data_IF_809707768099
#
_entry.id   IF_809707768099
#
_cell.length_a   1.000
_cell.length_b   1.000
_cell.length_c   1.000
_cell.angle_alpha   90.00
_cell.angle_beta   90.00
_cell.angle_gamma   90.00
#
_symmetry.space_group_name_H-M   'P 1'
#
loop_
_entity.id
_entity.type
_entity.pdbx_description
1 polymer ?
#
# COMPACT_ATOMS: atom_id res chain seq x y z
N UNK A 1 -11.22 -4.71 -1.79
CA UNK A 1 -10.73 -5.26 -0.26
C UNK A 1 -12.34 -5.13 1.19
N UNK A 2 -12.58 -3.96 1.33
CA UNK A 2 -13.76 -4.05 2.34
C UNK A 2 -14.90 -4.19 1.63
N UNK A 3 -14.65 -3.62 -0.13
CA UNK A 3 -16.35 -3.86 -0.71
C UNK A 3 -16.68 -5.43 -1.00
N UNK A 4 -15.54 -6.28 -0.61
CA UNK A 4 -15.73 -7.74 -0.54
C UNK A 4 -16.40 -8.11 0.76
N UNK A 5 -16.28 -7.34 1.86
CA UNK A 5 -16.83 -8.34 2.94
C UNK A 5 -18.49 -7.27 3.30
N UNK A 6 -18.65 -6.07 2.32
CA UNK A 6 -19.79 -5.63 2.67
C UNK A 6 -20.48 -6.23 1.54
N UNK A 7 -19.76 -6.83 0.68
CA UNK A 7 -21.05 -7.67 -0.22
C UNK A 7 -21.35 -8.74 0.23
N UNK A 8 -20.44 -9.45 0.81
CA UNK A 8 -20.93 -11.29 1.56
C UNK A 8 -21.60 -10.58 2.88
N UNK A 9 -21.77 -9.25 3.37
CA UNK A 9 -22.48 -9.41 4.45
C UNK A 9 -24.07 -8.64 3.91
N UNK A 10 -24.18 -8.28 2.47
CA UNK A 10 -25.60 -8.06 1.88
C UNK A 10 -25.49 -9.16 1.11
N UNK A 11 -25.18 -10.24 0.67
CA UNK A 11 -25.59 -11.42 0.20
C UNK A 11 -26.54 -12.45 1.03
N UNK A 12 -25.35 -12.63 2.34
CA UNK A 12 -25.92 -12.93 3.53
C UNK A 12 -27.21 -12.66 4.17
N UNK A 13 -27.44 -11.44 4.39
CA UNK A 13 -28.39 -10.80 4.89
C UNK A 13 -29.56 -10.81 3.78
N UNK A 14 -29.52 -10.83 2.42
CA UNK A 14 -30.35 -11.28 1.17
C UNK A 14 -30.49 -12.75 1.63
N UNK A 15 -29.94 -13.53 1.63
CA UNK A 15 -29.81 -15.31 1.13
C UNK A 15 -30.51 -15.69 2.74
N UNK A 16 -31.06 -14.57 3.62
CA UNK A 16 -31.37 -15.01 5.05
C UNK A 16 -32.64 -15.41 5.10
N UNK A 17 -33.20 -16.83 5.29
CA UNK A 17 -34.63 -17.07 5.60
C UNK A 17 -35.13 -17.42 7.04
N UNK A 18 -34.75 -16.97 7.82
CA UNK A 18 -34.95 -17.51 9.55
C UNK A 18 -35.07 -15.93 9.98
N UNK A 19 -35.33 -14.77 9.24
CA UNK A 19 -35.14 -13.54 9.79
C UNK A 19 -33.98 -12.78 10.61
N UNK A 20 -33.15 -13.44 9.96
CA UNK A 20 -31.88 -12.70 10.75
C UNK A 20 -31.83 -11.32 9.90
N UNK A 21 -31.65 -10.69 11.18
CA UNK A 21 -31.27 -9.39 10.96
C UNK A 21 -30.13 -8.41 11.02
N UNK A 22 -28.72 -9.60 10.83
CA UNK A 22 -27.79 -9.28 11.36
C UNK A 22 -27.06 -9.95 10.60
N UNK A 23 -25.35 -9.45 10.06
CA UNK A 23 -24.55 -10.37 9.73
C UNK A 23 -22.92 -9.73 9.91
N UNK A 24 -22.13 -10.95 9.73
CA UNK A 24 -20.88 -9.88 9.60
C UNK A 24 -19.67 -10.74 8.78
N UNK A 25 -19.04 -9.90 7.91
CA UNK A 25 -17.73 -10.55 7.27
C UNK A 25 -16.70 -10.06 8.32
N UNK A 26 -15.72 -10.71 8.35
CA UNK A 26 -13.95 -10.91 8.87
C UNK A 26 -13.24 -10.71 8.29
N UNK A 27 -12.01 -9.86 7.87
CA UNK A 27 -10.64 -10.43 7.41
C UNK A 27 -9.75 -9.89 7.91
N UNK A 28 -8.56 -10.69 7.67
CA UNK A 28 -7.24 -10.07 8.69
C UNK A 28 -6.62 -8.86 7.40
N UNK A 29 -6.15 -8.02 7.84
CA UNK A 29 -5.30 -7.50 7.57
C UNK A 29 -3.80 -6.97 7.97
N UNK A 30 -2.65 -7.67 7.86
CA UNK A 30 -1.53 -7.44 8.52
C UNK A 30 -1.41 -7.49 9.83
N UNK A 31 -2.08 -8.91 9.95
CA UNK A 31 -2.24 -9.39 11.30
C UNK A 31 -3.53 -8.80 12.00
N UNK A 32 -3.98 -7.74 11.70
CA UNK A 32 -4.77 -7.02 12.83
C UNK A 32 -6.35 -7.68 11.60
N UNK A 33 -7.53 -7.79 12.99
CA UNK A 33 -8.64 -8.14 12.73
C UNK A 33 -9.70 -6.79 11.76
N UNK A 34 -9.90 -6.96 10.65
CA UNK A 34 -11.09 -5.78 10.44
C UNK A 34 -12.50 -6.53 9.82
N UNK A 35 -13.44 -5.93 10.35
CA UNK A 35 -14.73 -6.72 10.48
C UNK A 35 -15.81 -5.76 9.70
N UNK A 36 -16.74 -6.04 9.10
CA UNK A 36 -17.94 -5.52 8.68
C UNK A 36 -19.14 -5.71 8.92
N UNK A 37 -19.89 -5.30 9.74
CA UNK A 37 -21.63 -5.57 10.33
C UNK A 37 -22.63 -5.10 9.39
N UNK A 38 -23.28 -5.91 8.70
CA UNK A 38 -24.60 -5.65 8.62
C UNK A 38 -25.79 -5.54 9.22
N UNK A 39 -26.71 -4.45 9.55
CA UNK A 39 -27.93 -4.81 9.95
C UNK A 39 -29.16 -4.32 9.25
N UNK A 40 -30.00 -4.91 9.35
CA UNK A 40 -31.17 -4.85 8.39
C UNK A 40 -32.43 -3.39 9.48
N UNK A 41 -31.87 -2.82 8.83
CA UNK A 41 -32.84 -1.37 9.55
C UNK A 41 -34.82 -1.25 9.27
N UNK A 42 -34.99 -0.67 9.78
CA UNK A 42 -36.81 -0.49 9.76
C UNK A 42 -36.92 -0.35 8.58
N UNK A 43 -37.91 -0.75 7.42
CA UNK A 43 -38.24 -0.48 6.47
C UNK A 43 -36.70 -1.53 5.55
N UNK A 44 -36.55 -2.16 6.19
CA UNK A 44 -35.73 -3.37 4.96
C UNK A 44 -34.26 -2.67 4.42
N UNK A 45 -33.64 -1.58 4.88
CA UNK A 45 -32.61 -0.59 4.46
C UNK A 45 -31.43 -1.95 4.84
N UNK A 46 -30.27 -2.41 4.32
CA UNK A 46 -29.11 -2.87 5.22
C UNK A 46 -28.24 -1.64 5.37
N UNK A 47 -28.35 -0.84 6.69
CA UNK A 47 -27.05 -0.31 7.33
C UNK A 47 -25.76 -1.30 7.99
N UNK A 48 -24.21 -0.66 7.27
CA UNK A 48 -23.14 -1.28 7.57
C UNK A 48 -22.17 -0.37 8.48
N UNK A 49 -22.10 -1.50 9.62
CA UNK A 49 -20.62 -0.67 10.32
C UNK A 49 -19.49 -1.47 10.05
N UNK A 50 -18.30 -1.17 10.44
CA UNK A 50 -17.40 -0.82 10.64
C UNK A 50 -16.35 -1.25 11.72
N UNK A 51 -15.33 -2.38 11.66
CA UNK A 51 -14.57 -2.26 13.45
C UNK A 51 -12.84 -2.51 12.27
N UNK A 52 -12.21 -2.51 13.66
CA UNK A 52 -10.92 -2.53 13.51
C UNK A 52 -10.02 -3.26 15.02
N UNK A 53 -9.96 -4.44 14.79
CA UNK A 53 -9.16 -5.01 16.23
C UNK A 53 -10.64 -4.82 17.57
N UNK A 54 -11.78 -4.94 16.92
CA UNK A 54 -13.21 -4.82 18.07
C UNK A 54 -13.59 -3.30 18.07
N UNK A 55 -13.05 -2.05 17.64
CA UNK A 55 -13.30 -0.52 17.93
C UNK A 55 -14.08 -0.10 16.46
N UNK A 56 -14.80 0.21 16.64
CA UNK A 56 -15.79 0.96 15.87
C UNK A 56 -15.55 1.76 14.97
N UNK A 57 -15.43 2.77 13.50
CA UNK A 57 -14.78 3.59 13.08
C UNK A 57 -15.45 3.61 11.73
N UNK A 58 -15.44 4.76 11.38
CA UNK A 58 -16.05 5.01 10.03
C UNK A 58 -15.55 4.36 9.17
N UNK A 59 -16.25 4.11 7.90
CA UNK A 59 -15.33 3.42 6.60
C UNK A 59 -14.43 4.35 5.91
N UNK A 60 -14.27 5.42 6.58
CA UNK A 60 -13.10 6.13 5.46
C UNK A 60 -11.68 6.00 6.23
N UNK A 61 -11.81 6.20 7.93
CA UNK A 61 -11.12 5.81 8.70
C UNK A 61 -10.65 4.69 8.52
N UNK A 62 -11.48 3.68 8.68
CA UNK A 62 -11.07 2.24 8.72
C UNK A 62 -9.84 2.10 6.81
N UNK A 63 -10.19 2.60 5.92
CA UNK A 63 -9.58 2.09 4.74
C UNK A 63 -8.38 2.95 4.78
N UNK A 64 -8.43 4.07 5.24
CA UNK A 64 -7.18 4.95 5.59
C UNK A 64 -6.29 4.00 6.62
N UNK A 65 -6.65 3.35 7.46
CA UNK A 65 -5.55 2.95 8.18
C UNK A 65 -4.87 1.82 7.81
N UNK A 66 -5.97 0.79 6.70
CA UNK A 66 -5.84 -0.44 6.33
C UNK A 66 -5.05 -0.18 4.74
N UNK A 67 -4.41 0.97 4.40
CA UNK A 67 -4.06 1.76 2.95
C UNK A 67 -2.34 0.67 2.74
N UNK A 68 -3.14 -0.08 1.47
CA UNK A 68 -1.75 -0.37 0.84
C UNK A 68 -0.36 0.18 0.70
N UNK A 69 -0.73 1.41 0.78
CA UNK A 69 0.89 1.98 0.58
C UNK A 69 1.49 2.47 1.53
N UNK A 70 2.48 2.21 1.94
CA UNK A 70 3.31 1.88 3.43
C UNK A 70 3.86 3.75 3.57
N UNK A 71 4.07 4.37 2.33
CA UNK A 71 4.73 5.80 1.77
C UNK A 71 3.48 6.82 1.91
N UNK A 72 2.05 6.47 2.08
CA UNK A 72 1.08 7.36 2.09
C UNK A 72 0.94 8.00 3.60
N UNK A 73 1.58 9.34 3.32
CA UNK A 73 1.20 10.21 4.83
C UNK A 73 -0.32 10.48 5.76
N UNK A 74 -1.93 9.76 4.96
CA UNK A 74 -2.78 9.69 5.29
C UNK A 74 -2.87 8.66 6.41
N UNK A 75 -2.18 7.09 5.84
CA UNK A 75 -1.98 6.15 6.53
C UNK A 75 -1.03 6.02 7.61
N UNK A 76 0.56 6.61 7.64
CA UNK A 76 0.99 7.20 8.72
C UNK A 76 0.33 7.99 9.76
N UNK A 77 -0.15 8.78 9.64
CA UNK A 77 -1.30 9.64 10.65
C UNK A 77 -1.79 9.01 11.11
N UNK A 78 -2.52 7.82 10.81
CA UNK A 78 -4.06 7.46 11.25
C UNK A 78 -3.56 6.36 11.77
N UNK A 79 -2.30 5.49 11.45
CA UNK A 79 -1.70 4.52 12.30
C UNK A 79 -0.98 5.08 13.25
N UNK A 80 -0.20 6.04 13.02
CA UNK A 80 0.19 7.00 14.88
C UNK A 80 -0.86 7.02 15.36
N UNK A 81 -2.15 7.30 15.29
CA UNK A 81 -3.19 7.89 15.85
C UNK A 81 -3.73 6.93 16.80
N UNK A 82 -3.90 5.61 15.60
CA UNK A 82 -4.30 4.63 15.83
C UNK A 82 -3.47 3.52 17.14
N UNK A 83 -2.19 3.65 17.10
CA UNK A 83 -1.30 3.07 18.08
C UNK A 83 -1.18 4.01 19.52
N UNK A 84 -1.75 5.52 19.65
CA UNK A 84 -1.62 6.75 20.81
C UNK A 84 -2.77 5.90 21.01
N UNK A 85 -4.02 5.68 20.18
CA UNK A 85 -5.27 5.12 21.00
C UNK A 85 -5.14 3.94 21.52
N UNK A 86 -4.27 3.04 21.27
CA UNK A 86 -4.29 1.80 21.60
C UNK A 86 -3.42 1.88 23.14
N UNK A 87 -2.54 2.69 23.52
CA UNK A 87 -1.73 2.87 24.24
C UNK A 87 -0.40 2.19 23.89
N UNK A 88 0.06 1.71 23.06
CA UNK A 88 0.71 1.31 22.20
C UNK A 88 1.87 2.74 21.97
N UNK A 89 3.13 2.38 23.24
CA UNK A 89 3.98 2.69 22.52
C UNK A 89 5.01 2.44 22.05
N UNK A 90 5.14 3.16 20.88
CA UNK A 90 6.11 2.04 20.15
C UNK A 90 7.38 2.60 19.99
N UNK A 91 8.23 2.15 20.91
CA UNK A 91 9.43 2.79 21.39
C UNK A 91 10.21 3.66 20.21
N UNK A 92 10.13 4.50 20.16
CA UNK A 92 11.33 5.30 19.00
C UNK A 92 12.53 4.35 19.21
N UNK A 93 13.03 3.38 18.14
CA UNK A 93 14.10 2.42 18.44
C UNK A 93 15.34 3.42 18.34
N UNK A 94 16.53 3.45 18.83
CA UNK A 94 17.60 4.14 18.40
C UNK A 94 18.14 3.75 17.51
N UNK A 95 18.79 4.35 16.69
CA UNK A 95 19.56 4.00 15.33
C UNK A 95 20.85 3.42 16.28
N UNK A 96 20.94 2.06 16.10
CA UNK A 96 22.15 1.01 16.13
C UNK A 96 23.03 1.47 15.23
N UNK A 97 23.60 2.42 15.82
CA UNK A 97 25.46 2.76 14.61
C UNK A 97 26.08 1.33 15.01
N UNK A 98 25.66 0.74 14.10
CA UNK A 98 26.96 -0.73 13.87
C UNK A 98 27.76 -0.30 12.80
N UNK A 99 29.02 0.09 12.87
CA UNK A 99 30.12 0.58 12.02
C UNK A 99 30.40 -0.88 11.43
N UNK A 100 30.11 -2.00 10.45
CA UNK A 100 29.93 -2.43 9.73
C UNK A 100 30.27 -1.75 8.41
N UNK A 101 31.19 -1.79 7.88
CA UNK A 101 31.58 -1.13 6.43
C UNK A 101 30.62 -1.81 5.26
N UNK A 102 29.47 -1.79 5.16
CA UNK A 102 28.82 -1.87 4.11
C UNK A 102 28.60 -1.03 2.91
N UNK A 103 28.88 -2.01 2.04
CA UNK A 103 28.96 -0.61 0.49
C UNK A 103 27.40 0.26 1.22
N UNK A 104 27.53 1.62 0.68
CA UNK A 104 26.66 2.62 1.02
C UNK A 104 25.23 1.96 0.30
N UNK A 105 25.38 1.29 -0.81
CA UNK A 105 24.45 1.17 -1.93
C UNK A 105 24.87 -0.05 -2.09
N UNK A 106 24.11 -1.12 -2.08
CA UNK A 106 24.29 -2.46 -2.94
C UNK A 106 23.54 -2.19 -4.04
N UNK A 107 25.06 -2.46 -5.21
CA UNK A 107 25.12 -2.03 -6.13
C UNK A 107 24.45 -3.70 -6.98
N UNK A 108 23.72 -3.81 -8.00
CA UNK A 108 23.56 -5.36 -8.88
C UNK A 108 23.77 -5.25 -9.58
N UNK A 109 24.76 -6.10 -10.42
CA UNK A 109 25.28 -6.03 -11.57
C UNK A 109 24.24 -7.21 -12.26
N UNK A 110 23.95 -6.40 -13.42
CA UNK A 110 22.84 -7.08 -14.55
C UNK A 110 23.29 -7.17 -15.72
N UNK A 111 23.24 -8.23 -16.30
CA UNK A 111 24.05 -8.45 -17.90
C UNK A 111 22.82 -9.00 -18.50
N UNK A 112 22.46 -8.46 -20.16
CA UNK A 112 21.80 -8.84 -21.00
C UNK A 112 22.47 -8.21 -21.93
N UNK A 113 22.01 -9.44 -23.51
CA UNK A 113 22.40 -9.24 -25.02
C UNK A 113 24.01 -8.49 -24.83
N UNK A 114 24.98 -9.51 -24.30
CA UNK A 114 26.43 -9.23 -24.31
C UNK A 114 26.74 -7.51 -23.40
N UNK A 115 26.07 -7.53 -22.92
CA UNK A 115 26.03 -5.86 -22.05
C UNK A 115 26.03 -5.72 -20.55
N UNK A 116 26.78 -5.53 -19.94
CA UNK A 116 26.42 -5.17 -18.51
C UNK A 116 26.68 -3.90 -17.58
N UNK A 117 25.73 -3.91 -16.53
CA UNK A 117 25.16 -2.56 -15.86
C UNK A 117 25.42 -2.63 -14.64
N UNK A 118 25.44 -1.95 -13.88
CA UNK A 118 24.95 -1.56 -12.40
C UNK A 118 23.75 -0.75 -12.06
N UNK A 119 22.91 -1.73 -11.39
CA UNK A 119 21.62 -1.33 -11.37
C UNK A 119 21.40 -1.10 -9.63
N UNK A 120 21.55 0.12 -9.83
CA UNK A 120 21.75 0.94 -7.82
C UNK A 120 20.06 1.38 -8.08
N UNK A 121 19.70 0.44 -6.36
CA UNK A 121 18.17 1.12 -6.09
C UNK A 121 17.94 2.74 -5.16
N UNK A 122 16.74 3.00 -5.91
CA UNK A 122 16.86 4.78 -6.45
C UNK A 122 15.12 4.62 -4.74
N UNK A 123 15.12 6.34 -4.66
CA UNK A 123 13.82 6.54 -4.09
C UNK A 123 13.76 7.67 -4.86
N UNK A 124 11.94 7.20 -5.92
CA UNK A 124 11.28 8.54 -6.53
C UNK A 124 10.22 8.50 -6.32
N UNK A 125 10.05 10.19 -6.25
CA UNK A 125 9.08 10.67 -5.45
C UNK A 125 8.17 11.32 -6.65
N UNK A 126 6.81 10.28 -6.49
CA UNK A 126 5.96 9.76 -7.88
C UNK A 126 4.39 10.32 -7.24
N UNK A 127 3.48 11.12 -8.10
CA UNK A 127 2.50 11.14 -7.95
C UNK A 127 1.60 10.67 -8.17
N UNK A 128 0.89 9.57 -6.73
CA UNK A 128 0.43 8.36 -6.17
C UNK A 128 -0.85 8.26 -6.22
N UNK A 129 -1.90 7.46 -6.57
CA UNK A 129 -3.91 7.81 -6.42
C UNK A 129 -3.30 6.97 -5.19
N UNK A 130 -5.02 7.00 -4.13
CA UNK A 130 -5.23 6.36 -3.44
C UNK A 130 -5.87 5.28 -3.77
N UNK A 131 -5.35 4.42 -3.55
CA UNK A 131 -6.43 2.22 -3.99
C UNK A 131 -7.78 2.66 -3.22
N UNK A 132 -8.17 3.54 -2.60
CA UNK A 132 -9.49 3.47 -1.90
C UNK A 132 -10.15 4.17 -2.24
N UNK A 133 -9.13 5.67 -2.93
CA UNK A 133 -10.14 6.66 -3.41
C UNK A 133 -10.33 7.78 -1.96
N UNK A 134 -9.91 7.51 -1.26
CA UNK A 134 -9.72 8.47 -0.07
C UNK A 134 -9.36 9.67 0.20
N UNK A 135 -8.31 10.07 -0.80
CA UNK A 135 -8.20 11.58 -1.15
C UNK A 135 -7.67 11.10 -2.33
N UNK A 136 -6.87 12.63 -2.94
CA UNK A 136 -6.86 12.74 -4.45
C UNK A 136 -5.39 12.04 -4.78
N UNK A 137 -4.91 11.85 -5.23
CA UNK A 137 -3.38 11.50 -5.94
C UNK A 137 -2.26 12.86 -5.34
N UNK A 138 -1.26 12.05 -4.51
CA UNK A 138 -0.28 12.47 -3.76
C UNK A 138 1.34 12.38 -4.21
N UNK A 139 2.60 13.11 -3.78
CA UNK A 139 3.28 12.56 -3.90
C UNK A 139 3.30 11.32 -2.94
N UNK A 140 4.45 10.51 -3.48
CA UNK A 140 4.84 9.34 -2.22
C UNK A 140 6.08 9.03 -2.37
N UNK A 141 6.96 8.26 -2.02
CA UNK A 141 8.10 7.84 -2.29
C UNK A 141 7.82 6.47 -2.57
N UNK A 142 8.58 6.41 -3.83
CA UNK A 142 8.40 4.66 -4.42
C UNK A 142 10.36 3.85 -4.59
N UNK A 143 10.09 2.96 -4.48
CA UNK A 143 11.07 2.36 -4.74
C UNK A 143 11.33 1.71 -6.33
N UNK A 144 12.81 2.28 -6.76
CA UNK A 144 13.36 1.73 -8.17
C UNK A 144 14.48 1.53 -8.42
N UNK A 145 15.30 1.82 -9.73
CA UNK A 145 16.26 1.06 -9.99
C UNK A 145 16.92 2.35 -10.88
N UNK A 146 17.96 2.88 -10.83
CA UNK A 146 18.93 3.66 -11.84
C UNK A 146 19.73 2.66 -12.41
N UNK A 147 20.18 2.68 -13.39
CA UNK A 147 21.27 2.02 -14.46
C UNK A 147 22.36 2.97 -14.91
N UNK A 148 23.43 1.94 -14.73
CA UNK A 148 24.81 2.92 -14.93
C UNK A 148 25.40 1.74 -15.94
N UNK A 149 26.49 2.41 -16.67
CA UNK A 149 27.23 1.41 -17.35
C UNK A 149 28.55 2.74 -17.75
N UNK A 150 29.34 1.84 -17.30
CA UNK A 150 31.32 3.07 -17.11
C UNK A 150 30.70 4.50 -16.38
N UNK A 151 29.85 3.89 -15.43
CA UNK A 151 29.84 5.52 -14.44
C UNK A 151 28.88 6.64 -14.45
N UNK A 152 28.17 6.34 -16.17
CA UNK A 152 26.73 6.87 -16.31
C UNK A 152 25.74 6.00 -16.20
N UNK A 153 24.90 7.19 -15.88
CA UNK A 153 23.48 6.83 -15.76
C UNK A 153 22.54 6.56 -17.06
N UNK A 154 22.75 5.49 -17.34
CA UNK A 154 21.90 5.20 -19.16
C UNK A 154 20.72 4.97 -19.06
N UNK A 155 19.78 4.84 -17.68
CA UNK A 155 18.23 4.48 -17.31
C UNK A 155 18.11 4.49 -16.10
N UNK A 156 16.69 5.30 -15.67
CA UNK A 156 16.16 5.51 -14.86
C UNK A 156 15.27 6.40 -14.10
N UNK A 157 14.86 7.23 -13.24
CA UNK A 157 14.03 8.08 -12.97
C UNK A 157 12.50 7.89 -13.20
N UNK A 158 11.72 8.59 -13.35
CA UNK A 158 9.82 8.84 -13.53
C UNK A 158 9.27 8.71 -14.95
N UNK A 159 8.47 7.79 -15.35
CA UNK A 159 7.52 8.27 -16.56
C UNK A 159 6.38 9.30 -15.81
N UNK A 160 6.15 9.72 -16.56
CA UNK A 160 4.55 10.22 -16.70
C UNK A 160 3.83 10.06 -17.31
N UNK A 161 2.70 9.34 -16.74
CA UNK A 161 1.16 8.98 -17.84
C UNK A 161 0.83 9.96 -17.95
N UNK A 162 0.87 10.51 -19.31
CA UNK A 162 -0.05 11.89 -20.03
C UNK A 162 -1.51 11.74 -20.03
N UNK A 163 -2.07 10.77 -20.11
CA UNK A 163 -3.35 10.33 -19.52
C UNK A 163 -4.29 10.84 -18.51
N UNK A 164 -3.23 10.31 -17.11
CA UNK A 164 -3.70 10.16 -16.10
C UNK A 164 -3.13 11.31 -14.89
N UNK A 165 -1.40 12.19 -15.65
CA UNK A 165 -0.72 12.70 -15.18
C UNK A 165 -0.07 11.80 -13.83
N UNK A 166 -0.57 10.63 -13.42
CA UNK A 166 -0.11 10.14 -12.59
C UNK A 166 2.01 9.56 -13.08
N UNK A 167 2.53 9.52 -12.01
CA UNK A 167 4.53 8.72 -12.06
C UNK A 167 4.72 8.07 -11.80
N UNK A 168 5.23 7.08 -12.40
CA UNK A 168 5.82 5.51 -11.73
C UNK A 168 7.39 5.77 -12.05
N UNK A 169 8.32 4.72 -11.22
CA UNK A 169 9.51 4.80 -11.32
C UNK A 169 9.71 4.40 -12.67
N UNK A 170 10.53 4.05 -13.73
CA UNK A 170 11.14 3.87 -14.88
C UNK A 170 11.37 2.59 -14.58
N UNK A 171 11.76 2.11 -13.97
CA UNK A 171 12.62 0.58 -13.31
C UNK A 171 12.31 0.36 -11.72
N UNK A 172 10.87 -0.40 -11.83
CA UNK A 172 10.46 -0.30 -10.18
C UNK A 172 10.83 -1.48 -9.89
N UNK A 173 11.33 -2.53 -10.62
CA UNK A 173 11.78 -3.93 -10.20
C UNK A 173 13.30 -4.21 -10.96
N UNK A 174 13.88 -4.94 -10.33
CA UNK A 174 14.84 -5.05 -10.82
C UNK A 174 14.91 -5.96 -11.83
N UNK A 175 14.16 -6.81 -12.29
CA UNK A 175 13.17 -7.53 -13.32
C UNK A 175 12.80 -6.58 -14.52
N UNK A 176 12.50 -5.33 -14.20
CA UNK A 176 12.28 -4.63 -14.99
C UNK A 176 13.23 -3.86 -15.63
N UNK A 177 14.18 -3.61 -14.86
CA UNK A 177 15.72 -3.21 -15.24
C UNK A 177 16.38 -4.08 -15.98
N UNK A 178 16.42 -5.34 -16.13
CA UNK A 178 17.06 -6.52 -16.85
C UNK A 178 16.22 -6.74 -18.33
N UNK A 179 14.50 -6.52 -18.06
CA UNK A 179 14.17 -6.47 -19.15
C UNK A 179 13.95 -5.54 -20.10
N UNK A 180 14.68 -4.31 -19.34
CA UNK A 180 15.33 -2.72 -20.20
C UNK A 180 15.75 -3.00 -20.98
N UNK A 181 17.19 -3.61 -20.21
CA UNK A 181 18.29 -3.86 -20.69
C UNK A 181 18.50 -4.51 -21.73
N UNK A 182 17.72 -5.69 -21.52
CA UNK A 182 17.64 -6.65 -22.86
C UNK A 182 16.78 -6.44 -24.24
N UNK A 183 15.98 -5.34 -23.95
CA UNK A 183 15.37 -4.74 -24.94
C UNK A 183 16.12 -3.17 -25.41
N UNK A 184 17.22 -2.97 -25.34
CA UNK A 184 18.13 -2.16 -26.20
C UNK A 184 19.16 -2.97 -26.91
#
# INVERSE_FOLDING_TARGET
MIEHLEDEVRDELASSKHGQTRAVAVMHVNGDRLEVLGRIGPGGTIRLGYSYCGVRMERKTLLTLVCPEQSCPCRVASRANWHRHQGIVIPATPPRFQPVARPLIEEVEIRANGRCCQARPALFRCLTPCPHAVHSAIPMQKTGWDLFEAGRCIAGGVLKNPETGLWVPLLPTLEAAQTWLAAQ
#
